data_IF_269516898143
#
_entry.id   IF_269516898143
#
_cell.length_a   1.000
_cell.length_b   1.000
_cell.length_c   1.000
_cell.angle_alpha   90.00
_cell.angle_beta   90.00
_cell.angle_gamma   90.00
#
_symmetry.space_group_name_H-M   'P 1'
#
loop_
_entity.id
_entity.type
_entity.pdbx_description
1 polymer ?
#
# COMPACT_ATOMS: atom_id res chain seq x y z
N UNK A 1 -29.98 -5.62 41.74
CA UNK A 1 -28.87 -6.05 40.67
C UNK A 1 -28.56 -5.25 39.20
N UNK A 2 -28.28 -4.38 39.63
CA UNK A 2 -28.13 -2.87 38.17
C UNK A 2 -27.00 -3.05 37.43
N UNK A 3 -27.43 -3.73 35.62
CA UNK A 3 -26.11 -4.29 35.30
C UNK A 3 -25.58 -2.39 34.80
N UNK A 4 -24.43 -2.03 34.70
CA UNK A 4 -23.43 -1.19 34.62
C UNK A 4 -23.51 -0.92 33.27
N UNK A 5 -23.64 0.65 32.86
CA UNK A 5 -23.07 0.69 31.60
C UNK A 5 -22.01 0.26 31.08
N UNK A 6 -22.33 -0.77 29.72
CA UNK A 6 -20.92 -1.38 28.94
C UNK A 6 -20.25 -0.04 28.36
N UNK A 7 -19.16 -0.16 28.58
CA UNK A 7 -18.42 1.26 28.14
C UNK A 7 -17.87 0.24 26.92
N UNK A 8 -18.35 0.72 25.34
CA UNK A 8 -18.02 0.90 24.34
C UNK A 8 -16.51 1.84 24.45
N UNK A 9 -15.46 0.59 24.07
CA UNK A 9 -13.84 1.55 23.96
C UNK A 9 -14.53 1.42 22.21
N UNK A 10 -14.46 2.36 21.81
CA UNK A 10 -13.98 2.92 20.37
C UNK A 10 -12.15 2.30 20.51
N UNK A 11 -11.88 1.29 20.02
CA UNK A 11 -10.62 0.91 20.13
C UNK A 11 -10.07 1.85 18.44
N UNK A 12 -9.23 2.98 19.13
CA UNK A 12 -8.22 3.80 18.06
C UNK A 12 -7.41 2.69 17.37
N UNK A 13 -7.94 2.88 15.88
CA UNK A 13 -7.19 1.76 15.20
C UNK A 13 -5.52 2.68 15.05
N UNK A 14 -4.85 1.54 15.36
CA UNK A 14 -3.30 1.35 15.55
C UNK A 14 -2.78 0.74 14.25
N UNK A 15 -2.34 1.62 13.05
CA UNK A 15 -1.47 1.40 12.30
C UNK A 15 -0.41 1.29 12.96
N UNK A 16 0.52 0.43 12.82
CA UNK A 16 1.84 -0.39 13.13
C UNK A 16 2.77 -0.36 11.66
N UNK A 17 3.64 0.51 11.61
CA UNK A 17 5.42 0.20 10.56
C UNK A 17 5.57 0.49 9.58
N UNK A 18 5.91 1.73 9.51
CA UNK A 18 6.80 2.26 8.15
C UNK A 18 8.36 2.46 8.76
N UNK A 19 8.75 1.74 7.37
CA UNK A 19 10.29 2.02 7.57
C UNK A 19 10.82 3.11 7.63
N UNK A 20 11.80 3.64 9.00
CA UNK A 20 12.07 5.07 8.50
C UNK A 20 13.56 5.07 8.24
N UNK A 21 14.12 3.54 8.22
CA UNK A 21 15.70 3.45 7.79
C UNK A 21 15.56 4.19 5.93
N UNK A 22 14.32 4.28 5.36
CA UNK A 22 14.54 4.64 4.19
C UNK A 22 14.23 6.37 3.94
N UNK A 23 13.62 6.88 5.01
CA UNK A 23 13.36 8.44 5.50
C UNK A 23 14.38 8.94 5.87
N UNK A 24 15.93 8.39 6.19
CA UNK A 24 16.66 8.95 6.83
C UNK A 24 18.01 9.02 5.67
N UNK A 25 17.57 7.98 4.40
CA UNK A 25 18.61 8.07 3.04
C UNK A 25 18.39 9.10 2.36
N UNK A 26 17.05 9.42 2.17
CA UNK A 26 16.29 10.34 0.75
C UNK A 26 16.63 11.71 1.38
N UNK A 27 17.24 12.23 2.41
CA UNK A 27 17.45 13.59 2.86
C UNK A 27 19.22 14.17 2.14
N UNK A 28 19.83 13.33 1.70
CA UNK A 28 20.54 13.92 1.11
C UNK A 28 21.03 14.06 -0.36
N UNK A 29 20.27 14.26 -1.11
CA UNK A 29 20.05 14.63 -2.46
C UNK A 29 18.72 13.89 -3.28
N UNK A 30 17.60 15.01 -3.30
CA UNK A 30 16.73 14.94 -3.71
C UNK A 30 16.92 14.85 -5.46
N UNK A 31 16.94 13.95 -6.18
CA UNK A 31 16.44 14.90 -7.75
C UNK A 31 15.47 15.32 -8.32
N UNK A 32 15.14 15.69 -9.07
CA UNK A 32 13.25 15.61 -9.81
C UNK A 32 12.59 14.61 -10.08
N UNK A 33 13.63 13.38 -10.40
CA UNK A 33 12.77 11.76 -10.29
C UNK A 33 12.60 11.45 -9.57
N UNK A 34 13.32 12.03 -8.25
CA UNK A 34 12.83 11.18 -6.71
C UNK A 34 11.47 11.25 -6.42
N UNK A 35 10.65 12.50 -6.91
CA UNK A 35 9.82 13.29 -6.20
C UNK A 35 8.55 12.37 -6.91
N UNK A 36 8.52 11.58 -7.97
CA UNK A 36 7.52 10.94 -9.00
C UNK A 36 7.70 9.43 -8.76
N UNK A 37 7.36 8.82 -7.13
CA UNK A 37 7.42 7.65 -6.92
C UNK A 37 6.82 7.38 -5.82
N UNK A 38 5.91 6.07 -6.39
CA UNK A 38 5.37 5.46 -5.01
C UNK A 38 5.73 4.29 -5.05
N UNK A 39 6.77 4.01 -3.68
CA UNK A 39 6.97 2.28 -3.51
C UNK A 39 6.25 1.32 -3.12
N UNK A 40 6.31 0.60 -3.44
CA UNK A 40 5.79 -0.90 -2.41
C UNK A 40 6.44 -1.20 -1.41
N UNK A 41 6.12 -1.00 -0.65
CA UNK A 41 6.50 -1.69 1.01
C UNK A 41 5.97 -2.62 1.68
N UNK A 42 6.37 -3.90 1.56
CA UNK A 42 6.12 -4.85 2.35
C UNK A 42 6.04 -4.81 4.04
N UNK A 43 6.22 -4.05 3.87
CA UNK A 43 6.80 -3.97 5.75
C UNK A 43 5.55 -2.31 6.50
N UNK A 44 4.84 -2.15 5.51
CA UNK A 44 3.65 -1.09 5.57
C UNK A 44 2.40 -1.81 5.50
N UNK A 45 1.53 -2.19 6.63
CA UNK A 45 0.54 -2.67 6.88
C UNK A 45 -0.91 -1.53 6.16
N UNK A 46 -0.31 -0.58 6.16
CA UNK A 46 -1.62 0.28 5.20
C UNK A 46 -1.20 1.12 4.41
N UNK A 47 -1.37 1.37 3.01
CA UNK A 47 -1.33 2.53 2.09
C UNK A 47 -0.71 3.67 2.75
N UNK A 48 0.06 4.60 1.77
CA UNK A 48 0.28 6.21 2.77
C UNK A 48 0.58 7.12 1.62
N UNK A 49 -0.17 8.16 1.38
CA UNK A 49 -0.42 8.85 0.17
C UNK A 49 0.87 10.39 0.79
N UNK A 50 1.66 10.12 0.44
CA UNK A 50 2.66 11.05 0.32
C UNK A 50 2.43 12.66 -0.59
N UNK A 51 3.21 13.54 -1.04
CA UNK A 51 3.54 14.47 -2.03
C UNK A 51 2.95 14.34 -3.33
N UNK A 52 2.88 13.37 -3.95
CA UNK A 52 2.97 12.83 -5.02
C UNK A 52 1.83 12.54 -5.22
N UNK A 53 0.49 12.61 -3.99
CA UNK A 53 -0.87 11.98 -4.00
C UNK A 53 -1.50 12.92 -3.57
N UNK A 54 -2.98 13.55 -3.73
CA UNK A 54 -3.72 14.74 -3.31
C UNK A 54 -4.89 13.74 -2.66
N UNK A 55 -5.26 14.28 -1.44
CA UNK A 55 -6.59 13.61 -0.90
C UNK A 55 -8.04 13.88 -1.49
N UNK A 56 -8.78 13.02 -2.00
CA UNK A 56 -9.85 13.34 -2.29
C UNK A 56 -10.89 13.55 -1.75
N UNK A 57 -11.32 12.55 -0.82
CA UNK A 57 -11.87 12.87 0.56
C UNK A 57 -11.24 12.15 1.69
N UNK A 58 -11.47 12.79 3.04
CA UNK A 58 -10.61 12.45 4.35
C UNK A 58 -12.14 11.92 4.98
N UNK A 59 -11.87 11.24 5.18
CA UNK A 59 -13.23 9.52 6.17
C UNK A 59 -13.54 10.45 7.33
N UNK A 60 -12.64 11.44 8.11
CA UNK A 60 -12.94 11.65 9.20
C UNK A 60 -12.25 11.10 10.36
N UNK A 61 -11.32 9.79 10.39
CA UNK A 61 -10.81 9.25 11.06
C UNK A 61 -9.32 9.91 10.95
N UNK A 62 -8.66 9.46 12.10
CA UNK A 62 -7.06 9.38 12.55
C UNK A 62 -6.96 8.76 13.42
N UNK A 63 -5.70 8.40 12.93
CA UNK A 63 -4.47 7.36 13.37
C UNK A 63 -3.28 7.88 13.63
N UNK A 64 -2.63 6.76 14.81
CA UNK A 64 -1.18 7.26 15.47
C UNK A 64 -0.78 6.34 14.81
N UNK A 65 0.63 6.34 13.87
CA UNK A 65 1.59 6.21 12.98
C UNK A 65 2.63 5.67 13.78
N UNK A 66 2.82 4.69 14.20
CA UNK A 66 4.59 3.56 15.11
C UNK A 66 5.05 3.50 13.78
N UNK A 67 6.69 3.83 14.27
CA UNK A 67 7.44 3.49 13.64
C UNK A 67 8.02 2.29 14.15
N UNK A 68 8.63 1.17 12.90
CA UNK A 68 9.16 0.22 13.35
C UNK A 68 9.94 0.45 14.65
N UNK A 69 10.66 1.39 15.15
CA UNK A 69 11.82 1.65 16.62
C UNK A 69 10.98 2.35 17.58
N UNK A 70 10.55 1.75 18.81
CA UNK A 70 10.24 2.07 19.77
C UNK A 70 11.18 3.36 20.32
N UNK A 71 11.75 3.79 19.70
CA UNK A 71 12.80 4.66 20.70
C UNK A 71 12.27 6.21 19.41
N UNK A 72 11.71 5.56 18.33
CA UNK A 72 10.97 6.47 17.53
C UNK A 72 9.75 7.54 18.01
N UNK A 73 9.49 8.39 18.27
CA UNK A 73 7.96 8.97 18.32
C UNK A 73 6.65 8.96 17.05
N UNK A 74 5.96 8.49 17.52
CA UNK A 74 4.63 8.30 16.44
C UNK A 74 4.24 9.62 16.38
N UNK A 75 4.00 8.91 15.32
CA UNK A 75 3.44 10.30 14.08
C UNK A 75 1.92 10.69 14.43
N UNK A 76 1.45 11.57 15.28
CA UNK A 76 0.12 11.47 15.88
C UNK A 76 -0.95 12.08 14.32
N UNK A 77 -2.26 11.70 15.13
CA UNK A 77 -3.15 12.16 14.37
C UNK A 77 -3.14 12.27 12.65
N UNK A 78 -2.94 11.26 12.09
CA UNK A 78 -2.77 11.12 10.48
C UNK A 78 -3.89 10.59 10.30
N UNK A 79 -4.94 11.65 9.03
CA UNK A 79 -5.51 11.38 8.72
C UNK A 79 -5.76 10.03 7.48
N UNK A 80 -7.01 9.39 7.77
CA UNK A 80 -7.05 8.55 6.67
C UNK A 80 -8.23 9.29 5.15
N UNK A 81 -7.39 8.82 4.40
CA UNK A 81 -8.22 9.37 3.33
C UNK A 81 -8.61 8.64 1.87
N UNK A 82 -9.34 8.22 1.25
CA UNK A 82 -9.14 8.55 -0.35
C UNK A 82 -8.39 9.27 -1.42
N UNK A 83 -6.95 8.93 -1.75
CA UNK A 83 -6.36 9.24 -2.51
C UNK A 83 -6.04 9.06 -4.06
N UNK A 84 -5.46 10.30 -4.33
CA UNK A 84 -5.54 10.28 -5.84
C UNK A 84 -3.82 10.33 -6.52
N UNK A 85 -3.77 9.19 -7.44
CA UNK A 85 -2.49 9.90 -8.18
C UNK A 85 -2.60 9.87 -9.31
N UNK A 86 -1.48 10.09 -10.33
CA UNK A 86 -1.08 9.96 -12.17
C UNK A 86 0.02 9.15 -12.18
N UNK A 87 -0.67 7.71 -12.85
CA UNK A 87 0.14 7.18 -13.73
C UNK A 87 0.04 7.62 -15.02
N UNK A 88 1.21 7.72 -15.87
CA UNK A 88 1.09 7.33 -17.46
C UNK A 88 1.84 6.11 -17.44
N UNK A 89 0.94 5.49 -18.87
CA UNK A 89 1.19 4.06 -19.58
C UNK A 89 2.77 4.72 -20.70
N UNK A 90 3.90 3.96 -20.06
CA UNK A 90 5.11 4.55 -20.49
C UNK A 90 5.34 4.10 -22.51
N UNK A 91 4.09 3.16 -22.41
CA UNK A 91 3.87 2.69 -24.04
C UNK A 91 3.32 3.71 -24.86
N UNK A 92 2.23 3.99 -24.27
CA UNK A 92 0.42 4.07 -25.42
C UNK A 92 0.82 5.98 -24.58
N UNK A 93 1.28 6.83 -23.44
CA UNK A 93 1.38 7.89 -22.53
C UNK A 93 0.22 8.19 -21.95
N UNK A 94 -0.98 7.00 -22.42
CA UNK A 94 -2.35 7.43 -21.76
C UNK A 94 -1.60 7.53 -19.88
N UNK A 95 -3.61 8.45 -19.57
CA UNK A 95 -2.90 8.51 -18.49
C UNK A 95 -4.20 7.92 -17.78
N UNK A 96 -3.68 7.28 -16.01
CA UNK A 96 -4.83 6.97 -15.47
C UNK A 96 -4.66 7.65 -14.15
N UNK A 97 -5.60 7.51 -13.66
CA UNK A 97 -5.93 7.78 -12.17
C UNK A 97 -5.95 6.89 -11.74
N UNK A 98 -4.94 6.35 -10.58
CA UNK A 98 -5.05 5.64 -9.43
C UNK A 98 -5.53 5.83 -8.12
N UNK A 99 -6.37 5.32 -8.12
CA UNK A 99 -7.20 5.69 -6.65
C UNK A 99 -7.32 4.83 -5.49
N UNK A 100 -7.16 4.98 -4.69
CA UNK A 100 -6.34 4.45 -3.08
C UNK A 100 -7.14 4.69 -2.13
N UNK A 101 -8.02 4.14 -1.80
CA UNK A 101 -8.75 4.34 -0.54
C UNK A 101 -8.33 3.86 0.80
N UNK A 102 -8.75 4.31 1.75
CA UNK A 102 -8.01 3.90 3.43
C UNK A 102 -6.95 4.20 3.65
N UNK A 103 -6.30 5.13 3.05
CA UNK A 103 -4.51 5.51 2.79
C UNK A 103 -4.39 6.36 3.88
N UNK A 104 -3.28 6.16 4.41
CA UNK A 104 -3.19 7.24 5.67
C UNK A 104 -2.15 8.50 4.91
N UNK A 105 -2.99 9.74 4.91
CA UNK A 105 -2.72 10.73 4.42
C UNK A 105 -1.44 11.63 5.09
N UNK A 106 -0.62 11.30 4.67
CA UNK A 106 0.64 12.28 5.23
C UNK A 106 0.85 13.79 4.46
N UNK A 107 0.53 14.17 3.03
CA UNK A 107 0.64 14.88 1.99
C UNK A 107 2.47 15.24 2.50
N UNK A 108 2.61 16.56 2.14
CA UNK A 108 4.00 17.54 1.91
C UNK A 108 5.13 16.51 3.15
N UNK A 109 4.15 15.73 4.17
CA UNK A 109 5.57 15.79 5.39
C UNK A 109 5.77 13.91 5.03
N UNK A 110 5.20 13.63 3.85
CA UNK A 110 6.13 11.89 3.23
C UNK A 110 6.16 12.40 1.70
N UNK A 111 7.78 12.77 1.49
CA UNK A 111 7.78 12.54 0.18
C UNK A 111 7.36 12.02 -0.77
N UNK A 112 7.62 10.57 -0.68
CA UNK A 112 7.65 9.23 -1.15
C UNK A 112 6.11 8.59 -0.90
N UNK A 113 4.89 8.55 -1.82
CA UNK A 113 4.34 7.60 -1.28
C UNK A 113 4.33 6.16 -1.23
N UNK A 114 4.20 5.38 -0.45
CA UNK A 114 4.12 3.95 0.35
C UNK A 114 2.86 3.04 -0.22
N UNK A 115 2.60 1.99 -1.18
CA UNK A 115 1.37 1.05 -1.32
C UNK A 115 2.20 -0.37 -0.67
N UNK A 116 0.77 -0.69 -0.03
CA UNK A 116 0.98 -1.72 0.83
C UNK A 116 0.79 -3.08 0.15
N UNK A 117 1.30 -3.83 -0.09
CA UNK A 117 1.20 -4.94 -1.25
C UNK A 117 -0.26 -5.86 -0.18
N UNK A 118 -0.45 -6.06 0.67
CA UNK A 118 -1.33 -6.94 1.15
C UNK A 118 -2.26 -6.30 1.28
N UNK A 119 -2.56 -4.64 1.46
CA UNK A 119 -4.32 -3.96 1.01
C UNK A 119 -4.57 -4.27 -0.58
N UNK A 120 -3.40 -3.93 -1.34
CA UNK A 120 -3.69 -4.27 -2.68
C UNK A 120 -4.09 -5.38 -3.09
N UNK A 121 -3.52 -6.88 -2.43
CA UNK A 121 -3.94 -8.31 -2.44
C UNK A 121 -5.37 -8.01 -1.99
N UNK A 122 -5.57 -7.90 -0.80
CA UNK A 122 -7.15 -7.78 -0.55
C UNK A 122 -8.31 -7.57 -1.26
N UNK A 123 -7.87 -6.41 -2.29
CA UNK A 123 -8.87 -5.73 -3.36
C UNK A 123 -8.73 -6.20 -4.58
N UNK A 124 -8.29 -7.50 -4.20
CA UNK A 124 -8.16 -8.59 -5.77
C UNK A 124 -7.26 -7.88 -6.60
N UNK A 125 -6.11 -6.42 -6.55
CA UNK A 125 -4.82 -6.71 -7.10
C UNK A 125 -3.84 -7.95 -7.19
N UNK A 126 -3.70 -8.35 -8.52
CA UNK A 126 -2.07 -9.73 -8.43
C UNK A 126 -1.18 -8.71 -8.09
N UNK A 127 -0.35 -8.57 -7.17
CA UNK A 127 0.83 -8.12 -6.90
C UNK A 127 1.97 -8.99 -7.12
N UNK A 128 2.65 -8.95 -8.56
CA UNK A 128 3.60 -9.66 -8.54
C UNK A 128 5.10 -8.90 -7.81
N UNK A 129 5.65 -8.64 -6.98
CA UNK A 129 6.72 -7.79 -6.39
C UNK A 129 8.72 -8.39 -6.74
N UNK A 130 8.09 -9.56 -6.82
CA UNK A 130 9.46 -10.14 -7.60
C UNK A 130 9.90 -9.63 -8.80
N UNK A 131 11.05 -9.42 -8.50
CA UNK A 131 12.25 -8.85 -9.95
C UNK A 131 12.45 -9.66 -10.75
N UNK A 132 12.02 -9.89 -12.22
CA UNK A 132 12.44 -10.10 -13.13
C UNK A 132 13.60 -10.99 -12.84
N UNK A 133 14.45 -10.12 -12.49
CA UNK A 133 16.30 -11.05 -12.30
C UNK A 133 16.48 -12.05 -11.62
N UNK A 134 15.20 -12.43 -10.17
CA UNK A 134 14.89 -13.35 -9.32
C UNK A 134 14.18 -14.34 -9.42
N UNK A 135 13.14 -14.09 -10.44
CA UNK A 135 12.37 -14.63 -10.78
C UNK A 135 11.78 -14.67 -12.02
N UNK A 136 11.69 -14.96 -13.21
CA UNK A 136 11.88 -14.74 -14.46
C UNK A 136 10.25 -15.13 -15.15
N UNK A 137 9.44 -15.89 -14.11
CA UNK A 137 7.90 -15.99 -14.50
C UNK A 137 7.13 -14.91 -13.46
N UNK A 138 7.79 -13.70 -13.16
CA UNK A 138 7.33 -12.62 -12.60
C UNK A 138 7.11 -11.45 -13.92
N UNK A 139 6.03 -11.26 -13.46
CA UNK A 139 5.61 -10.02 -14.61
C UNK A 139 6.34 -8.58 -13.78
N UNK A 140 6.45 -8.46 -12.55
CA UNK A 140 6.76 -7.56 -11.83
C UNK A 140 6.03 -6.52 -11.94
N UNK A 141 4.62 -6.42 -11.48
CA UNK A 141 3.45 -5.62 -11.86
C UNK A 141 2.93 -5.73 -11.02
N UNK A 142 2.00 -4.94 -11.10
CA UNK A 142 0.38 -4.55 -10.37
C UNK A 142 -0.68 -4.92 -11.55
N UNK A 143 -1.17 -5.85 -11.24
CA UNK A 143 -2.37 -6.21 -12.42
C UNK A 143 -3.66 -6.20 -11.83
N UNK A 144 -4.77 -5.27 -12.12
CA UNK A 144 -5.93 -4.67 -11.79
C UNK A 144 -6.82 -5.98 -12.62
N UNK A 145 -7.80 -7.09 -12.39
CA UNK A 145 -8.24 -8.17 -13.82
C UNK A 145 -8.72 -7.62 -14.29
N UNK A 146 -8.87 -8.04 -15.86
CA UNK A 146 -9.71 -7.37 -16.75
C UNK A 146 -9.71 -5.80 -16.91
N UNK A 147 -8.83 -4.77 -16.42
CA UNK A 147 -8.28 -3.23 -16.33
C UNK A 147 -7.82 -2.79 -16.50
N UNK A 148 -6.00 -3.23 -16.05
CA UNK A 148 -4.98 -2.80 -16.14
C UNK A 148 -3.77 -3.19 -15.64
N UNK A 149 -2.69 -3.47 -16.31
CA UNK A 149 -1.55 -3.97 -15.69
C UNK A 149 -0.41 -2.73 -15.87
N UNK A 150 0.10 -2.20 -14.39
CA UNK A 150 1.00 -1.58 -13.80
C UNK A 150 2.42 -2.03 -13.62
N UNK A 151 3.45 -1.53 -14.31
CA UNK A 151 4.60 -2.43 -14.25
C UNK A 151 5.43 -1.98 -13.41
N UNK A 152 6.05 -2.21 -12.51
CA UNK A 152 6.98 -2.02 -11.69
C UNK A 152 8.53 -1.43 -12.51
N UNK A 153 8.87 -0.54 -11.31
CA UNK A 153 10.93 -0.22 -11.66
C UNK A 153 11.35 -0.48 -10.79
N UNK A 154 12.46 -0.74 -10.81
CA UNK A 154 13.48 -0.89 -9.44
C UNK A 154 14.13 0.30 -8.97
N UNK A 155 14.50 1.04 -8.27
CA UNK A 155 15.28 1.90 -7.55
C UNK A 155 16.24 1.34 -6.89
N UNK A 156 17.53 0.85 -6.76
CA UNK A 156 18.36 -0.36 -6.11
C UNK A 156 17.75 -1.19 -5.71
N UNK A 157 17.20 -1.59 -4.53
CA UNK A 157 16.53 -2.29 -4.52
C UNK A 157 14.68 -2.79 -3.90
N UNK A 158 14.26 -1.61 -4.37
CA UNK A 158 13.07 -1.66 -4.08
C UNK A 158 12.09 -1.31 -5.47
N UNK A 159 11.30 -1.74 -5.34
CA UNK A 159 9.80 -1.77 -6.67
C UNK A 159 8.93 -0.41 -6.52
N UNK A 160 8.89 -0.10 -7.28
CA UNK A 160 7.78 1.30 -7.17
C UNK A 160 7.37 1.26 -8.60
N UNK A 161 6.22 1.94 -8.57
CA UNK A 161 5.63 2.90 -9.56
C UNK A 161 6.43 4.27 -9.90
N UNK A 162 5.93 4.73 -10.86
CA UNK A 162 6.48 6.07 -11.49
C UNK A 162 4.80 6.81 -11.65
N UNK A 163 4.56 7.34 -10.09
CA UNK A 163 3.26 8.21 -10.37
C UNK A 163 3.70 9.69 -10.07
N UNK A 164 2.80 10.63 -10.38
CA UNK A 164 2.81 11.88 -9.88
C UNK A 164 1.59 12.76 -9.49
N UNK A 165 1.46 13.61 -8.66
CA UNK A 165 0.61 14.35 -8.31
C UNK A 165 -0.49 15.15 -9.40
N UNK A 166 -1.34 14.35 -9.25
CA UNK A 166 -2.39 14.98 -9.98
C UNK A 166 -2.68 16.82 -10.21
N UNK A 167 -2.96 17.19 -11.49
CA UNK A 167 -3.31 18.83 -11.80
C UNK A 167 -4.90 18.73 -10.91
N UNK A 168 -5.11 20.34 -10.81
CA UNK A 168 -6.19 20.61 -11.01
C UNK A 168 -7.39 20.39 -12.14
N UNK A 169 -7.09 20.15 -13.38
CA UNK A 169 -7.78 19.75 -14.01
C UNK A 169 -7.89 17.83 -14.29
N UNK A 170 -7.03 17.51 -14.20
CA UNK A 170 -6.81 15.81 -14.24
C UNK A 170 -8.04 15.33 -13.34
N UNK A 171 -8.16 16.40 -11.73
CA UNK A 171 -8.79 16.08 -11.20
C UNK A 171 -10.24 16.52 -11.70
N UNK A 172 -10.68 17.48 -12.40
CA UNK A 172 -12.03 18.06 -12.69
C UNK A 172 -12.45 17.04 -13.73
N UNK A 173 -11.97 16.32 -14.50
CA UNK A 173 -11.80 15.53 -15.22
C UNK A 173 -11.89 13.76 -15.17
N UNK A 174 -11.84 13.62 -14.18
CA UNK A 174 -11.32 12.44 -13.32
C UNK A 174 -13.14 12.38 -12.46
N UNK A 175 -13.43 13.45 -11.77
CA UNK A 175 -14.56 13.48 -11.37
C UNK A 175 -15.83 13.84 -12.24
N UNK A 176 -15.55 14.31 -13.53
CA UNK A 176 -16.25 14.38 -14.95
C UNK A 176 -16.77 12.89 -15.24
N UNK A 177 -15.59 12.27 -15.13
CA UNK A 177 -15.74 10.60 -15.72
C UNK A 177 -15.13 10.88 -17.29
N UNK A 178 -14.12 11.63 -17.13
CA UNK A 178 -13.71 11.98 -18.36
C UNK A 178 -11.98 11.36 -18.56
N UNK A 179 -11.91 10.99 -17.63
CA UNK A 179 -9.96 10.43 -17.21
C UNK A 179 -10.59 9.08 -16.88
N UNK A 180 -9.58 7.85 -17.54
CA UNK A 180 -9.74 6.80 -17.04
C UNK A 180 -9.08 6.79 -15.46
N UNK A 181 -9.72 5.88 -14.65
CA UNK A 181 -8.86 5.37 -13.42
C UNK A 181 -9.77 4.11 -12.95
N UNK A 182 -8.67 4.01 -12.10
CA UNK A 182 -9.10 2.45 -11.56
C UNK A 182 -8.64 2.25 -10.09
N UNK A 183 -9.12 2.25 -9.08
CA UNK A 183 -9.28 1.47 -7.89
C UNK A 183 -8.32 0.22 -7.49
N UNK A 184 -7.24 0.77 -6.98
CA UNK A 184 -6.17 -0.01 -6.17
C UNK A 184 -6.73 -0.56 -4.79
N UNK A 185 -7.64 -0.13 -4.18
CA UNK A 185 -8.00 -0.83 -2.69
C UNK A 185 -9.51 -0.22 -2.86
N UNK A 186 -10.24 -1.19 -1.68
CA UNK A 186 -11.92 -0.82 -1.93
C UNK A 186 -12.14 0.12 -1.02
N UNK A 187 -13.31 0.91 -0.80
CA UNK A 187 -13.68 1.66 -0.45
C UNK A 187 -14.68 1.36 1.04
N UNK A 188 -13.81 0.32 1.55
CA UNK A 188 -13.97 -0.04 3.08
C UNK A 188 -13.20 -0.08 4.18
N UNK A 189 -13.74 0.10 5.43
CA UNK A 189 -12.78 -0.03 6.27
C UNK A 189 -11.50 -0.96 6.18
N UNK A 190 -10.18 -0.53 6.20
CA UNK A 190 -8.80 -1.17 5.86
C UNK A 190 -8.71 -1.55 7.77
N UNK A 191 -8.66 -2.89 8.21
CA UNK A 191 -8.24 -3.47 9.24
C UNK A 191 -7.40 -4.51 9.25
N UNK A 192 -6.18 -4.15 9.38
CA UNK A 192 -5.10 -5.49 8.91
C UNK A 192 -4.55 -6.36 9.89
N UNK A 193 -5.02 -5.80 11.63
CA UNK A 193 -5.34 -6.67 12.28
C UNK A 193 -6.68 -6.98 13.13
N UNK A 194 -7.53 -7.10 12.19
CA UNK A 194 -8.51 -7.52 12.81
C UNK A 194 -8.69 -9.04 12.71
N UNK A 195 -9.84 -9.37 13.89
CA UNK A 195 -9.65 -10.83 14.50
C UNK A 195 -10.26 -11.77 12.67
N UNK A 196 -10.97 -11.37 12.03
CA UNK A 196 -11.73 -11.85 10.85
C UNK A 196 -10.35 -12.02 9.60
N UNK A 197 -9.71 -10.48 9.63
CA UNK A 197 -8.36 -10.96 8.81
C UNK A 197 -7.63 -12.13 9.35
N UNK A 198 -7.29 -12.38 10.54
CA UNK A 198 -6.81 -13.43 11.18
C UNK A 198 -7.19 -15.07 10.56
N UNK A 199 -8.59 -14.62 11.15
CA UNK A 199 -9.11 -16.21 10.98
C UNK A 199 -9.37 -16.31 9.12
N UNK A 200 -9.21 -15.48 8.30
CA UNK A 200 -9.18 -15.56 7.10
C UNK A 200 -8.12 -16.20 6.58
N UNK A 201 -6.46 -15.67 7.29
CA UNK A 201 -5.37 -16.31 6.66
C UNK A 201 -5.27 -17.84 7.31
N UNK A 202 -5.99 -18.34 8.43
CA UNK A 202 -6.09 -19.57 9.24
C UNK A 202 -6.11 -20.30 8.60
N UNK A 203 -7.66 -19.75 7.85
CA UNK A 203 -8.27 -21.05 7.10
C UNK A 203 -7.79 -21.45 5.80
N UNK A 204 -7.04 -19.70 5.30
CA UNK A 204 -6.11 -20.28 3.89
C UNK A 204 -5.34 -21.39 4.15
N UNK A 205 -4.52 -21.03 5.48
CA UNK A 205 -3.19 -21.95 5.19
C UNK A 205 -3.61 -23.60 5.99
N UNK A 206 -4.96 -23.61 6.72
CA UNK A 206 -5.16 -24.77 6.81
C UNK A 206 -5.99 -25.47 5.45
N UNK A 207 -6.38 -24.55 4.49
CA UNK A 207 -6.64 -25.32 3.09
C UNK A 207 -5.25 -26.08 2.09
N UNK A 208 -4.38 -25.12 2.64
CA UNK A 208 -3.31 -25.13 1.88
C UNK A 208 -2.18 -26.47 2.24
N UNK A 209 -2.80 -26.58 3.62
CA UNK A 209 -1.93 -27.52 4.45
C UNK A 209 -2.35 -29.12 4.13
N UNK A 210 -3.98 -29.01 3.44
CA UNK A 210 -4.51 -30.22 3.01
C UNK A 210 -3.99 -30.71 1.76
N UNK A 211 -3.51 -29.36 0.48
CA UNK A 211 -3.19 -29.59 -0.48
C UNK A 211 -1.69 -29.99 -0.71
N UNK A 212 -0.95 -29.41 0.10
CA UNK A 212 0.61 -29.72 -0.16
C UNK A 212 0.99 -30.52 0.93
N UNK A 213 1.51 -32.05 0.26
CA UNK A 213 2.50 -32.55 1.84
C UNK A 213 3.74 -32.14 1.61
N UNK A 214 4.50 -32.18 2.96
CA UNK A 214 5.67 -31.16 3.02
C UNK A 214 6.85 -32.33 2.34
N UNK A 215 7.00 -31.52 1.63
CA UNK A 215 8.52 -32.50 1.04
C UNK A 215 9.70 -32.13 2.16
N UNK A 216 9.75 -33.45 2.82
CA UNK A 216 10.84 -33.13 3.70
C UNK A 216 12.28 -33.47 2.44
N UNK A 217 13.08 -32.04 3.38
CA UNK A 217 14.33 -32.26 2.52
C UNK A 217 15.24 -33.18 3.23
N UNK A 218 15.41 -33.64 2.85
CA UNK A 218 16.34 -34.59 3.91
C UNK A 218 17.77 -33.94 3.46
N UNK A 219 18.27 -33.80 5.20
CA UNK A 219 19.16 -33.28 5.76
C UNK A 219 20.28 -33.80 5.26
N UNK A 220 21.12 -34.46 3.90
CA UNK A 220 22.15 -34.78 3.80
C UNK A 220 22.96 -34.24 4.88
N UNK A 221 23.62 -35.36 5.65
CA UNK A 221 24.91 -35.07 6.16
C UNK A 221 26.19 -35.24 5.97
N UNK A 222 26.59 -34.01 5.41
CA UNK A 222 27.80 -34.04 4.90
C UNK A 222 29.11 -34.33 5.98
N UNK A 223 29.48 -35.79 5.84
CA UNK A 223 30.63 -36.36 6.43
C UNK A 223 31.82 -35.56 6.06
#
# INVERSE_FOLDING_TARGET
MEAGPKHLYSESRTVRRIDIRWVRKVLKKVSFDELERTSLDSHADTCCGGSNMIALVLTGEKVNVFPFSENLPAVQEVPIATVLTIWECPKTGELWMLVIHEALYFGDRLKESLLCPNQLRAAGVLVQDAPIQFDSKSTHSLTVPGKLELPLEMHGVISHLRTRKPTADEVERYQAGLLQSVELTEDVPWEPYSEKFAETEAAARAAHSVTAPWVTVPHSMAS
#
